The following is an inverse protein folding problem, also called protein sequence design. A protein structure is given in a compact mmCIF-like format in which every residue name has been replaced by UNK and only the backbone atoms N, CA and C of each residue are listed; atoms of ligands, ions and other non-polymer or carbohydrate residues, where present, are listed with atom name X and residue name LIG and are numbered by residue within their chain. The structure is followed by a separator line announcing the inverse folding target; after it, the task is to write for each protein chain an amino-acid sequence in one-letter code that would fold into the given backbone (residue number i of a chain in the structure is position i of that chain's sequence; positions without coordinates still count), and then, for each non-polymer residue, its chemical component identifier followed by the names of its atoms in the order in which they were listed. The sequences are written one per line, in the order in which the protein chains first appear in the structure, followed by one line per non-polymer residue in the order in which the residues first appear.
data_IF_011877430271
#
_entry.id   IF_011877430271
#
_cell.length_a   1.000
_cell.length_b   1.000
_cell.length_c   1.000
_cell.angle_alpha   90.00
_cell.angle_beta   90.00
_cell.angle_gamma   90.00
#
_symmetry.space_group_name_H-M   'P 1'
#
loop_
_entity.id
_entity.type
_entity.pdbx_description
1 polymer ?
#
# COMPACT_ATOMS: atom_id res chain seq x y z
N UNK A 1 7.91 4.29 -3.86
CA UNK A 1 9.98 4.51 -3.96
C UNK A 1 10.04 2.36 -4.10
N UNK A 2 10.62 2.16 -4.88
CA UNK A 2 10.80 0.86 -5.32
C UNK A 2 12.09 0.49 -4.76
N UNK A 3 12.27 -1.13 -4.51
CA UNK A 3 13.85 -1.80 -4.28
C UNK A 3 13.42 -2.68 -4.45
N UNK A 4 14.92 -3.52 -5.09
CA UNK A 4 15.60 -4.64 -4.61
C UNK A 4 16.44 -5.29 -4.01
N UNK A 5 15.95 -6.41 -4.06
CA UNK A 5 17.38 -7.59 -2.58
C UNK A 5 18.51 -7.80 -3.56
N UNK A 6 19.77 -7.15 -3.67
CA UNK A 6 20.55 -8.02 -4.33
C UNK A 6 21.11 -9.08 -3.92
N UNK A 7 22.21 -10.25 -4.32
CA UNK A 7 22.49 -11.27 -4.37
C UNK A 7 23.09 -11.51 -2.73
N UNK A 8 23.57 -10.38 -2.37
CA UNK A 8 24.12 -10.49 -1.31
C UNK A 8 23.64 -9.57 0.24
N UNK A 9 21.89 -10.04 0.05
CA UNK A 9 20.93 -8.90 0.65
C UNK A 9 21.04 -7.68 0.69
N UNK A 10 21.84 -6.92 0.39
CA UNK A 10 21.57 -5.42 0.20
C UNK A 10 20.60 -4.98 -0.53
N UNK A 11 20.09 -4.27 0.15
CA UNK A 11 18.54 -3.55 0.23
C UNK A 11 19.00 -2.10 -1.49
N UNK A 12 18.50 -2.41 -2.75
CA UNK A 12 19.03 -1.29 -3.96
C UNK A 12 17.54 -0.54 -4.49
N UNK A 13 17.72 0.91 -4.00
CA UNK A 13 16.55 1.68 -4.56
C UNK A 13 16.78 1.45 -6.50
N UNK A 14 15.38 1.01 -6.81
CA UNK A 14 15.53 1.29 -7.81
C UNK A 14 14.68 2.44 -8.81
N UNK A 15 13.62 2.68 -8.41
CA UNK A 15 13.03 3.54 -8.86
C UNK A 15 12.58 4.74 -7.65
N UNK A 16 12.32 6.12 -7.85
CA UNK A 16 11.89 7.33 -7.31
C UNK A 16 10.88 8.05 -7.85
N UNK A 17 9.15 7.78 -7.46
CA UNK A 17 8.48 8.56 -8.45
C UNK A 17 7.80 9.67 -7.45
N UNK A 18 8.35 10.69 -7.14
CA UNK A 18 8.14 12.04 -6.72
C UNK A 18 7.29 12.52 -7.33
N UNK A 19 5.69 13.23 -6.11
CA UNK A 19 4.90 13.63 -7.06
C UNK A 19 3.74 13.35 -7.63
N UNK A 20 3.80 11.58 -8.15
CA UNK A 20 2.70 10.76 -8.05
C UNK A 20 2.40 9.34 -7.33
N UNK A 21 1.40 8.75 -7.39
CA UNK A 21 1.56 7.67 -7.18
C UNK A 21 1.14 6.26 -7.91
N UNK A 22 1.60 5.37 -7.85
CA UNK A 22 1.82 4.17 -8.51
C UNK A 22 0.54 3.36 -8.48
N UNK A 23 0.15 2.55 -8.68
CA UNK A 23 -0.94 1.74 -8.54
C UNK A 23 -1.30 1.22 -6.67
N UNK A 24 0.17 1.15 -6.60
CA UNK A 24 -0.33 0.32 -5.22
C UNK A 24 -0.93 1.26 -3.73
N UNK A 25 -1.13 2.42 -4.41
CA UNK A 25 -1.74 3.70 -3.68
C UNK A 25 -3.31 3.45 -3.26
N UNK A 26 -4.18 2.45 -4.40
CA UNK A 26 -5.18 1.60 -4.04
C UNK A 26 -5.24 0.49 -2.92
N UNK A 27 -4.19 0.12 -2.70
CA UNK A 27 -4.30 -0.61 -1.38
C UNK A 27 -4.02 -0.06 -0.49
N UNK A 28 -3.52 1.04 0.03
CA UNK A 28 -3.01 1.74 0.87
C UNK A 28 -4.29 2.67 1.16
N UNK A 29 -5.34 3.22 -0.11
CA UNK A 29 -5.90 3.66 0.43
C UNK A 29 -7.28 2.98 0.98
N UNK A 30 -7.33 1.78 0.75
CA UNK A 30 -8.48 0.64 0.49
C UNK A 30 -8.29 -0.21 2.09
N UNK A 31 -6.76 -0.02 2.46
CA UNK A 31 -6.53 -0.64 3.88
C UNK A 31 -6.75 0.89 4.77
N UNK A 32 -7.10 2.21 4.84
CA UNK A 32 -7.32 3.04 5.61
C UNK A 32 -6.24 3.99 5.62
N UNK A 33 -5.05 3.80 4.43
CA UNK A 33 -4.06 4.65 4.47
C UNK A 33 -4.07 5.92 3.25
N UNK A 34 -5.02 6.67 3.33
CA UNK A 34 -5.38 7.67 1.92
C UNK A 34 -4.16 8.47 1.66
N UNK A 35 -3.13 8.18 0.90
CA UNK A 35 -2.46 8.98 0.82
C UNK A 35 -2.71 9.87 -0.22
N UNK A 36 -3.24 9.85 -1.24
CA UNK A 36 -3.67 11.00 -2.07
C UNK A 36 -4.40 12.19 -1.64
N UNK A 37 -5.35 11.89 -0.76
CA UNK A 37 -6.60 12.88 0.26
C UNK A 37 -5.36 13.31 1.13
N UNK A 38 -4.28 12.87 2.07
CA UNK A 38 -3.11 13.24 2.98
C UNK A 38 -2.37 14.14 2.05
N UNK A 39 -2.02 14.18 0.96
CA UNK A 39 -1.14 14.48 -0.29
C UNK A 39 -2.02 16.13 -0.70
N UNK A 40 -3.17 16.31 -0.53
CA UNK A 40 -4.07 17.48 -1.15
C UNK A 40 -3.99 18.07 0.10
N UNK A 41 -4.66 17.68 1.84
CA UNK A 41 -4.19 18.15 2.58
C UNK A 41 -3.16 19.17 2.68
N UNK A 42 -1.84 18.02 2.47
CA UNK A 42 -0.58 19.08 2.46
C UNK A 42 -0.79 20.07 1.63
N UNK A 43 -1.23 19.85 0.36
CA UNK A 43 -0.87 21.27 -0.69
C UNK A 43 -2.16 21.89 -0.61
N UNK A 44 -2.76 22.01 0.67
CA UNK A 44 -3.49 23.01 1.41
C UNK A 44 -3.42 23.75 2.54
N UNK A 45 -1.94 23.59 2.69
CA UNK A 45 -1.67 23.51 3.90
C UNK A 45 -2.55 23.46 5.20
N UNK A 46 -3.18 22.22 4.86
CA UNK A 46 -4.01 21.54 5.86
C UNK A 46 -3.58 20.75 7.05
N UNK A 47 -4.05 20.44 8.14
CA UNK A 47 -3.17 19.09 8.40
C UNK A 47 -3.22 17.59 8.20
N UNK A 48 -2.30 16.60 7.89
CA UNK A 48 -3.18 15.56 7.32
C UNK A 48 -2.99 14.64 8.50
N UNK A 49 -4.50 13.30 8.33
CA UNK A 49 -4.60 12.66 9.59
C UNK A 49 -2.93 11.98 9.81
N UNK A 50 -2.84 11.80 11.17
CA UNK A 50 -1.90 11.25 11.99
C UNK A 50 -1.70 10.04 11.39
N UNK A 51 -0.17 9.24 10.78
CA UNK A 51 0.05 8.52 11.17
C UNK A 51 1.53 7.29 11.84
N UNK A 52 1.22 6.36 11.85
CA UNK A 52 2.62 5.66 12.57
C UNK A 52 3.61 6.08 11.42
N UNK A 53 5.09 6.29 12.12
CA UNK A 53 5.81 6.92 11.08
C UNK A 53 6.41 5.23 10.04
N UNK A 54 6.41 4.10 11.09
CA UNK A 54 6.34 2.40 10.14
C UNK A 54 4.95 2.10 11.13
N UNK A 55 4.74 1.00 9.61
CA UNK A 55 3.49 -0.11 10.18
C UNK A 55 2.20 0.81 10.09
N UNK A 56 2.40 1.88 9.20
CA UNK A 56 0.79 2.59 8.86
C UNK A 56 -0.64 1.66 8.68
N UNK A 57 0.33 0.26 8.28
CA UNK A 57 -0.66 -0.78 8.58
C UNK A 57 -0.99 -1.94 8.85
N UNK A 58 -2.01 -2.80 9.12
CA UNK A 58 -1.84 -4.03 9.90
C UNK A 58 -1.25 -4.80 8.84
N UNK A 59 -0.40 -5.78 9.20
CA UNK A 59 0.51 -6.70 8.55
C UNK A 59 -0.57 -7.40 8.01
N UNK A 60 -0.11 -8.41 6.92
CA UNK A 60 -0.98 -9.58 7.23
C UNK A 60 -2.78 -9.43 5.66
N UNK A 61 -2.06 -8.38 4.93
CA UNK A 61 -3.14 -7.80 4.34
C UNK A 61 -2.94 -8.61 2.83
N UNK A 62 -3.60 -8.96 1.73
CA UNK A 62 -3.26 -8.91 0.79
C UNK A 62 -4.56 -8.46 -0.27
N UNK A 63 -3.87 -8.28 -1.48
CA UNK A 63 -4.25 -7.25 -2.84
C UNK A 63 -4.89 -7.85 -3.73
N UNK A 64 -5.56 -9.08 -3.91
CA UNK A 64 -5.74 -9.92 -5.13
C UNK A 64 -7.01 -9.23 -6.07
N UNK A 65 -5.37 -8.97 -7.74
CA UNK A 65 -6.77 -8.37 -8.65
C UNK A 65 -6.23 -8.81 -10.19
N UNK A 66 -7.23 -9.16 -11.05
CA UNK A 66 -6.89 -9.87 -12.34
C UNK A 66 -7.24 -8.08 -13.20
N UNK A 67 -6.82 -8.81 -14.51
CA UNK A 67 -7.35 -6.79 -15.71
C UNK A 67 -8.62 -7.29 -15.66
N UNK A 68 -9.54 -8.31 -15.13
CA UNK A 68 -11.01 -8.84 -15.75
C UNK A 68 -12.18 -8.37 -14.67
N UNK A 69 -11.18 -8.59 -13.15
CA UNK A 69 -12.54 -7.87 -12.07
C UNK A 69 -11.77 -7.29 -11.60
N UNK A 70 -12.17 -6.13 -10.39
CA UNK A 70 -12.12 -5.45 -9.65
C UNK A 70 -11.15 -6.11 -8.43
N UNK A 71 -10.18 -5.06 -8.00
CA UNK A 71 -9.61 -5.23 -6.61
C UNK A 71 -10.05 -5.88 -5.74
N UNK A 72 -9.62 -6.76 -4.94
CA UNK A 72 -10.26 -7.43 -3.43
C UNK A 72 -9.20 -6.92 -2.67
N UNK A 73 -9.44 -6.17 -1.03
CA UNK A 73 -8.62 -6.03 -0.04
C UNK A 73 -9.03 -7.46 0.52
N UNK A 74 -8.24 -8.25 1.54
CA UNK A 74 -8.72 -9.42 2.16
C UNK A 74 -7.41 -9.38 3.24
N UNK A 75 -7.77 -10.00 4.43
CA UNK A 75 -6.61 -10.83 5.91
C UNK A 75 -6.51 -11.71 5.31
N UNK A 76 -5.42 -12.48 5.64
CA UNK A 76 -4.57 -13.68 5.52
C UNK A 76 -5.79 -14.67 6.46
N UNK A 77 -6.12 -14.33 7.66
CA UNK A 77 -7.58 -15.00 8.45
C UNK A 77 -8.55 -15.39 7.55
N UNK A 78 -9.04 -13.80 6.72
CA UNK A 78 -10.53 -14.30 5.44
C UNK A 78 -10.03 -15.01 5.33
N UNK A 79 -8.72 -14.60 4.04
CA UNK A 79 -8.03 -16.07 2.66
C UNK A 79 -8.49 -16.98 3.13
N UNK A 80 -7.55 -17.42 4.19
CA UNK A 80 -7.82 -18.57 4.95
C UNK A 80 -8.85 -20.16 5.20
N UNK A 81 -9.55 -18.72 5.49
CA UNK A 81 -11.78 -19.38 6.05
C UNK A 81 -11.86 -19.80 4.44
N UNK A 82 -12.08 -18.76 3.61
CA UNK A 82 -12.28 -19.27 2.32
C UNK A 82 -11.57 -20.36 1.74
N UNK A 83 -10.63 -20.74 2.20
CA UNK A 83 -9.57 -21.96 1.45
C UNK A 83 -10.06 -23.39 1.92
N UNK A 84 -10.71 -23.46 2.95
CA UNK A 84 -11.16 -24.93 3.60
C UNK A 84 -12.40 -25.49 2.90
N UNK A 85 -12.94 -24.97 1.95
CA UNK A 85 -14.42 -25.04 1.04
C UNK A 85 -14.15 -25.42 -0.05
#
# INVERSE_FOLDING_TARGET
VDFKGAADGQILPTEINAGRFGTTHHFYSAAGANFPYYMLKVAFNEPPPTLSKFNALPPDLYWIRTLDAGPVLISKDELEAKSLI
#
